data_IF_253397930251
#
_entry.id   IF_253397930251
#
_cell.length_a   1.000
_cell.length_b   1.000
_cell.length_c   1.000
_cell.angle_alpha   90.00
_cell.angle_beta   90.00
_cell.angle_gamma   90.00
#
_symmetry.space_group_name_H-M   'P 1'
#
loop_
_entity.id
_entity.type
_entity.pdbx_description
1 polymer ?
#
# COMPACT_ATOMS: atom_id res chain seq x y z
N UNK A 1 -2.50 0.90 -63.51
CA UNK A 1 -1.11 1.23 -62.22
C UNK A 1 -1.67 2.13 -60.87
N UNK A 2 -2.07 3.19 -61.19
CA UNK A 2 -2.69 3.86 -59.69
C UNK A 2 -3.97 2.88 -59.15
N UNK A 3 -4.74 2.70 -60.44
CA UNK A 3 -6.48 1.87 -60.08
C UNK A 3 -6.64 0.75 -59.51
N UNK A 4 -5.62 -0.19 -59.98
CA UNK A 4 -4.62 -1.26 -59.27
C UNK A 4 -4.82 -1.33 -57.69
N UNK A 5 -3.68 -0.66 -57.41
CA UNK A 5 -3.24 0.08 -56.23
C UNK A 5 -4.45 0.70 -55.43
N UNK A 6 -5.14 1.49 -55.34
CA UNK A 6 -6.85 1.97 -54.82
C UNK A 6 -7.75 0.58 -54.61
N UNK A 7 -7.99 -0.24 -55.66
CA UNK A 7 -8.26 -1.59 -55.22
C UNK A 7 -7.73 -2.40 -54.23
N UNK A 8 -6.02 -2.45 -54.14
CA UNK A 8 -5.77 -3.23 -53.42
C UNK A 8 -5.67 -2.81 -52.15
N UNK A 9 -5.68 -1.06 -52.05
CA UNK A 9 -5.60 -0.44 -50.78
C UNK A 9 -6.99 -0.79 -50.58
N UNK A 10 -8.26 -0.59 -51.10
CA UNK A 10 -9.45 -0.80 -50.94
C UNK A 10 -9.79 -2.30 -50.06
N UNK A 11 -9.34 -2.96 -51.09
CA UNK A 11 -9.31 -4.33 -50.51
C UNK A 11 -8.37 -4.70 -48.95
N UNK A 12 -7.40 -4.30 -48.87
CA UNK A 12 -6.99 -4.00 -47.39
C UNK A 12 -7.40 -3.50 -46.56
N UNK A 13 -7.97 -2.16 -46.84
CA UNK A 13 -8.82 -1.81 -45.74
C UNK A 13 -10.36 -2.82 -45.24
N UNK A 14 -10.60 -3.73 -46.47
CA UNK A 14 -11.81 -3.96 -46.15
C UNK A 14 -11.57 -5.11 -45.63
N UNK A 15 -10.25 -6.13 -45.35
CA UNK A 15 -10.00 -6.80 -44.60
C UNK A 15 -8.84 -6.56 -43.35
N UNK A 16 -8.88 -5.37 -43.23
CA UNK A 16 -8.26 -4.79 -42.17
C UNK A 16 -9.15 -3.75 -41.62
N UNK A 17 -10.34 -3.73 -42.01
CA UNK A 17 -11.52 -3.09 -40.72
C UNK A 17 -11.42 -3.95 -39.35
N UNK A 18 -11.09 -3.58 -38.28
CA UNK A 18 -10.68 -4.73 -37.16
C UNK A 18 -12.50 -5.02 -37.29
N UNK A 19 -12.59 -6.02 -36.72
CA UNK A 19 -14.06 -6.17 -36.52
C UNK A 19 -14.32 -5.96 -34.84
N UNK A 20 -13.81 -5.32 -34.77
CA UNK A 20 -14.34 -4.26 -33.19
C UNK A 20 -14.42 -3.09 -33.26
N UNK A 21 -15.36 -2.23 -34.02
CA UNK A 21 -16.04 -1.43 -33.57
C UNK A 21 -16.91 -1.80 -32.26
N UNK A 22 -16.92 -1.25 -31.09
CA UNK A 22 -17.48 -1.94 -29.99
C UNK A 22 -18.76 -1.69 -29.86
N UNK A 23 -19.24 -2.12 -30.80
CA UNK A 23 -20.95 -3.10 -31.03
C UNK A 23 -20.89 -4.16 -30.44
N UNK A 24 -21.36 -4.37 -28.85
CA UNK A 24 -21.45 -5.55 -27.96
C UNK A 24 -22.74 -7.21 -29.32
N UNK A 25 -21.88 -8.08 -29.13
CA UNK A 25 -22.39 -9.05 -29.83
C UNK A 25 -24.05 -9.18 -29.10
N UNK A 26 -24.77 -9.81 -29.82
CA UNK A 26 -26.56 -9.32 -29.96
C UNK A 26 -26.90 -10.22 -28.34
N UNK A 27 -27.02 -9.60 -27.35
CA UNK A 27 -27.36 -9.95 -25.96
C UNK A 27 -25.91 -9.99 -24.69
N UNK A 28 -25.30 -9.31 -25.19
CA UNK A 28 -24.08 -8.56 -24.13
C UNK A 28 -24.15 -7.74 -24.30
N UNK A 29 -24.10 -6.78 -22.58
CA UNK A 29 -23.84 -5.57 -21.96
C UNK A 29 -22.84 -5.06 -22.38
N UNK A 30 -22.80 -3.71 -22.81
CA UNK A 30 -21.24 -2.72 -22.53
C UNK A 30 -20.90 -2.77 -21.29
N UNK A 31 -19.67 -2.36 -20.99
CA UNK A 31 -19.09 -2.97 -19.86
C UNK A 31 -20.08 -1.56 -18.81
N UNK A 32 -20.01 -0.54 -19.08
CA UNK A 32 -20.30 0.74 -18.11
C UNK A 32 -21.78 0.32 -17.97
N UNK A 33 -22.71 -0.85 -18.18
CA UNK A 33 -23.70 -0.99 -18.22
C UNK A 33 -23.67 -2.33 -16.85
N UNK A 34 -22.51 -2.84 -16.78
CA UNK A 34 -22.19 -3.72 -16.08
C UNK A 34 -21.60 -3.16 -14.80
N UNK A 35 -20.67 -2.51 -14.68
CA UNK A 35 -19.75 -1.60 -13.79
C UNK A 35 -19.57 -0.73 -13.92
N UNK A 36 -19.47 0.03 -12.83
CA UNK A 36 -19.14 1.23 -12.43
C UNK A 36 -18.07 2.10 -11.90
N UNK A 37 -17.51 3.02 -12.66
CA UNK A 37 -16.21 3.42 -12.16
C UNK A 37 -16.36 4.17 -11.12
N UNK A 38 -15.43 4.33 -9.73
CA UNK A 38 -15.65 5.20 -8.76
C UNK A 38 -16.05 6.30 -8.72
N UNK A 39 -16.78 7.31 -8.06
CA UNK A 39 -16.30 8.68 -8.49
C UNK A 39 -15.99 9.62 -8.58
N UNK A 40 -14.82 9.66 -7.90
CA UNK A 40 -13.07 10.40 -8.24
C UNK A 40 -13.25 9.88 -9.54
N UNK A 41 -12.64 8.43 -10.16
CA UNK A 41 -12.95 8.60 -11.33
C UNK A 41 -13.82 8.72 -12.89
N UNK A 42 -15.11 8.50 -12.16
CA UNK A 42 -15.84 9.69 -13.36
C UNK A 42 -15.87 10.91 -13.25
N UNK A 43 -15.75 11.66 -11.99
CA UNK A 43 -15.43 13.16 -12.30
C UNK A 43 -14.19 13.80 -12.50
N UNK A 44 -13.23 12.97 -13.43
CA UNK A 44 -12.08 13.54 -13.83
C UNK A 44 -11.13 14.17 -12.76
N UNK A 45 -11.58 13.70 -11.10
CA UNK A 45 -10.53 14.61 -10.26
C UNK A 45 -9.40 13.79 -9.53
N UNK A 46 -9.59 12.68 -10.03
CA UNK A 46 -8.23 11.52 -10.04
C UNK A 46 -6.74 12.35 -9.98
N UNK A 47 -6.75 13.79 -10.18
CA UNK A 47 -5.39 14.48 -10.29
C UNK A 47 -4.42 14.57 -9.23
N UNK A 48 -2.54 13.56 -9.34
CA UNK A 48 -2.03 13.33 -8.65
C UNK A 48 -2.04 13.31 -7.08
N UNK A 49 -2.61 13.62 -6.42
CA UNK A 49 -3.12 13.31 -5.11
C UNK A 49 -3.42 12.17 -4.30
N UNK A 50 -4.12 11.54 -5.31
CA UNK A 50 -5.40 11.05 -4.33
C UNK A 50 -5.32 9.26 -4.15
N UNK A 51 -4.24 9.11 -5.49
CA UNK A 51 -3.54 7.35 -5.34
C UNK A 51 -1.98 7.55 -4.17
N UNK A 52 -1.71 8.35 -3.51
CA UNK A 52 -1.13 7.79 -2.92
C UNK A 52 -1.45 8.03 -1.64
N UNK A 53 -1.58 7.26 -0.81
CA UNK A 53 -1.68 6.72 0.86
C UNK A 53 -0.08 7.78 1.59
N UNK A 54 -1.04 8.75 2.55
CA UNK A 54 -0.02 9.15 3.31
C UNK A 54 -0.65 9.34 4.53
N UNK A 55 0.40 8.09 5.57
CA UNK A 55 0.48 7.18 6.64
C UNK A 55 0.14 8.89 8.05
N UNK A 56 0.85 9.87 7.34
CA UNK A 56 0.50 11.17 8.37
C UNK A 56 -0.44 11.86 8.19
N UNK A 57 -1.29 11.87 7.35
CA UNK A 57 -2.28 12.50 6.76
C UNK A 57 -3.75 11.96 7.52
N UNK A 58 -3.35 10.38 7.26
CA UNK A 58 -4.93 9.65 8.01
C UNK A 58 -4.43 9.59 9.69
N UNK A 59 -3.20 9.86 9.97
CA UNK A 59 -3.32 9.63 11.38
C UNK A 59 -3.52 11.04 12.28
N UNK A 60 -3.36 12.63 11.54
CA UNK A 60 -4.08 13.09 11.87
C UNK A 60 -5.55 13.31 11.72
N UNK A 61 -6.27 13.22 10.97
CA UNK A 61 -7.86 13.17 10.60
C UNK A 61 -7.58 13.67 9.63
N UNK A 62 -6.83 14.11 8.39
CA UNK A 62 -6.87 15.19 7.43
C UNK A 62 -6.58 14.32 5.71
N UNK A 63 -6.75 12.76 5.82
CA UNK A 63 -7.16 12.65 4.79
C UNK A 63 -8.27 12.32 4.18
N UNK A 64 -8.48 12.21 3.30
CA UNK A 64 -9.40 11.36 2.25
C UNK A 64 -10.10 10.17 2.44
N UNK A 65 -12.09 10.34 2.60
CA UNK A 65 -12.28 9.28 3.10
C UNK A 65 -11.75 7.77 2.85
N UNK A 66 -11.76 7.53 1.46
CA UNK A 66 -10.89 6.36 1.00
C UNK A 66 -9.88 5.77 1.55
N UNK A 67 -8.85 6.96 2.33
CA UNK A 67 -7.94 6.19 3.18
C UNK A 67 -8.33 6.52 5.02
N UNK A 68 -8.85 7.29 5.27
CA UNK A 68 -9.44 7.95 6.54
C UNK A 68 -10.47 6.92 7.26
N UNK A 69 -11.54 6.49 6.59
CA UNK A 69 -12.76 5.66 6.78
C UNK A 69 -11.77 4.17 6.88
N UNK A 70 -12.02 3.51 7.85
CA UNK A 70 -11.08 2.08 7.69
C UNK A 70 -12.13 0.90 6.84
N UNK A 71 -13.62 1.15 7.01
CA UNK A 71 -14.24 0.47 6.27
C UNK A 71 -14.54 0.40 4.45
N UNK A 72 -14.53 1.50 4.02
CA UNK A 72 -13.74 2.44 2.73
C UNK A 72 -12.98 2.22 2.34
N UNK A 73 -11.79 1.70 2.97
CA UNK A 73 -10.01 1.53 2.81
C UNK A 73 -10.14 0.16 2.04
N UNK A 74 -10.82 -0.50 3.70
CA UNK A 74 -10.80 -2.08 2.96
C UNK A 74 -11.46 -2.96 1.92
N UNK A 75 -12.33 -1.51 1.57
CA UNK A 75 -13.34 -2.05 -0.12
C UNK A 75 -12.55 -1.79 -0.80
N UNK A 76 -11.89 -0.92 -1.15
CA UNK A 76 -10.68 -0.78 -2.01
C UNK A 76 -9.65 -0.86 -1.82
N UNK A 77 -9.00 -2.44 -1.41
CA UNK A 77 -8.07 -2.70 -0.84
C UNK A 77 -8.14 -4.36 -1.41
N UNK A 78 -7.26 -4.92 -2.19
CA UNK A 78 -7.13 -6.33 -2.17
C UNK A 78 -6.11 -6.87 -1.53
N UNK A 79 -6.79 -7.82 -0.58
CA UNK A 79 -5.71 -8.48 0.08
C UNK A 79 -5.04 -9.50 -0.48
N UNK A 80 -3.59 -8.96 -0.97
CA UNK A 80 -3.04 -9.37 -1.61
C UNK A 80 -1.90 -10.86 -0.68
N UNK A 81 -1.66 -11.90 -0.89
CA UNK A 81 -0.82 -12.47 -0.53
C UNK A 81 0.07 -12.21 0.76
N UNK A 82 1.22 -11.37 0.22
CA UNK A 82 2.21 -10.29 1.07
C UNK A 82 1.51 -9.35 2.19
N UNK A 83 0.18 -8.72 1.90
CA UNK A 83 -0.97 -8.09 2.48
C UNK A 83 -1.25 -8.67 3.34
N UNK A 84 -1.91 -10.13 3.52
CA UNK A 84 -2.52 -11.01 4.53
C UNK A 84 -1.57 -11.94 5.51
N UNK A 85 -0.42 -12.03 5.03
CA UNK A 85 0.80 -12.75 5.49
C UNK A 85 1.17 -11.18 6.85
N UNK A 86 1.04 -9.99 5.92
CA UNK A 86 1.67 -9.16 7.00
C UNK A 86 0.86 -9.01 8.25
N UNK A 87 -0.75 -8.69 7.68
CA UNK A 87 -2.10 -8.26 9.04
C UNK A 87 -2.00 -9.55 9.64
N UNK A 88 -1.66 -10.99 9.41
CA UNK A 88 -1.62 -11.76 10.17
C UNK A 88 -0.80 -12.20 11.13
N UNK A 89 0.54 -11.78 10.54
CA UNK A 89 1.98 -11.57 11.86
C UNK A 89 1.51 -10.33 12.93
N UNK A 90 0.43 -9.40 12.76
CA UNK A 90 0.56 -8.52 13.26
C UNK A 90 -0.52 -8.79 14.63
N UNK A 91 -1.33 -9.95 14.14
CA UNK A 91 -2.46 -10.43 14.88
C UNK A 91 -1.96 -11.33 15.64
N UNK A 92 -1.21 -12.19 15.42
CA UNK A 92 -0.07 -13.09 16.23
C UNK A 92 0.56 -12.34 17.08
N UNK A 93 1.65 -10.91 16.48
CA UNK A 93 2.16 -10.98 17.74
C UNK A 93 1.41 -9.67 18.95
N UNK A 94 0.17 -9.47 18.23
CA UNK A 94 -0.58 -8.35 19.23
C UNK A 94 -1.03 -9.34 20.11
N UNK A 95 -1.62 -10.00 19.47
CA UNK A 95 -3.16 -11.00 20.03
C UNK A 95 -2.27 -12.52 20.86
N UNK A 96 -1.26 -12.69 20.55
CA UNK A 96 -0.81 -14.13 21.08
C UNK A 96 0.84 -14.03 21.33
N UNK A 97 1.59 -13.11 21.23
CA UNK A 97 2.86 -13.34 21.11
C UNK A 97 3.35 -13.70 20.32
N UNK A 98 3.03 -14.45 19.48
CA UNK A 98 3.48 -15.13 18.44
C UNK A 98 4.16 -14.49 17.12
N UNK A 99 4.47 -14.80 16.48
CA UNK A 99 5.09 -13.80 14.92
C UNK A 99 6.30 -13.52 15.10
N UNK A 100 6.47 -12.53 14.29
CA UNK A 100 7.70 -11.80 14.59
C UNK A 100 8.00 -10.40 14.92
N UNK A 101 8.71 -9.92 15.49
CA UNK A 101 8.64 -8.87 16.40
C UNK A 101 8.81 -7.19 15.89
N UNK A 102 9.65 -7.60 14.60
CA UNK A 102 10.07 -6.60 13.67
C UNK A 102 9.54 -6.98 12.13
N UNK A 103 9.44 -6.07 11.41
CA UNK A 103 8.59 -6.36 10.23
C UNK A 103 9.35 -4.73 9.27
N UNK A 104 10.38 -5.32 8.26
CA UNK A 104 10.73 -4.48 7.54
C UNK A 104 10.04 -4.21 5.88
N UNK A 105 9.22 -3.54 5.58
CA UNK A 105 8.25 -3.12 4.31
C UNK A 105 9.52 -2.56 3.16
N UNK A 106 9.73 -3.40 2.16
CA UNK A 106 10.92 -3.63 1.32
C UNK A 106 10.31 -3.50 0.19
N UNK A 107 9.80 -2.40 -0.67
CA UNK A 107 9.60 -2.45 -2.35
C UNK A 107 10.09 -1.34 -3.09
N UNK A 108 10.01 -1.90 -4.45
CA UNK A 108 10.33 -0.78 -5.68
C UNK A 108 9.18 0.04 -5.67
N UNK A 109 9.20 1.08 -5.78
CA UNK A 109 8.96 2.76 -5.77
C UNK A 109 7.39 2.28 -6.54
N UNK A 110 6.30 2.89 -5.59
CA UNK A 110 5.18 2.46 -5.69
C UNK A 110 4.83 0.76 -5.18
N UNK A 111 5.17 0.52 -4.85
CA UNK A 111 4.91 -0.61 -3.97
C UNK A 111 3.96 -1.23 -2.78
N UNK A 112 3.19 0.33 -2.60
CA UNK A 112 2.66 -0.24 -1.39
C UNK A 112 2.91 -0.03 0.40
N UNK A 113 3.92 -0.19 0.19
CA UNK A 113 4.28 0.14 1.82
C UNK A 113 3.51 0.94 2.54
N UNK A 114 3.56 2.35 2.71
CA UNK A 114 2.56 3.27 3.29
C UNK A 114 0.87 2.69 2.82
N UNK A 115 0.87 1.94 1.94
CA UNK A 115 -0.84 1.53 2.13
C UNK A 115 -0.76 0.06 2.82
N UNK A 116 0.27 -0.69 2.95
CA UNK A 116 0.50 -1.72 3.98
C UNK A 116 0.39 -1.15 5.50
N UNK A 117 0.98 -0.13 5.39
CA UNK A 117 1.07 0.40 6.88
C UNK A 117 -0.98 0.70 7.64
N UNK A 118 -0.77 1.44 6.42
CA UNK A 118 -2.68 2.15 7.17
C UNK A 118 -3.45 0.81 6.82
N UNK A 119 -3.17 -0.15 6.62
CA UNK A 119 -4.06 -1.61 6.23
C UNK A 119 -3.80 -2.19 7.90
N UNK A 120 -2.66 -2.46 8.34
CA UNK A 120 -2.30 -2.81 9.70
C UNK A 120 -2.65 -1.29 11.07
N UNK A 121 -2.61 -0.16 10.69
CA UNK A 121 -3.20 0.72 11.01
C UNK A 121 -4.53 0.96 11.63
N UNK A 122 -5.37 0.75 10.55
CA UNK A 122 -6.89 0.35 10.23
C UNK A 122 -7.49 -0.70 11.05
N UNK A 123 -6.56 -1.89 11.03
CA UNK A 123 -7.13 -3.32 11.38
C UNK A 123 -7.24 -3.14 12.48
N UNK A 124 -6.35 -2.29 13.20
CA UNK A 124 -5.80 -3.04 14.70
C UNK A 124 -6.75 -1.30 15.51
N UNK A 125 -7.33 -0.31 14.98
CA UNK A 125 -7.70 0.34 15.25
C UNK A 125 -9.19 0.48 15.16
N UNK A 126 -9.51 -0.31 14.97
CA UNK A 126 -10.71 -0.64 14.95
C UNK A 126 -11.05 -1.33 16.15
N UNK A 127 -12.66 -1.37 16.47
CA UNK A 127 -13.44 -2.03 17.83
C UNK A 127 -13.13 -3.81 17.56
N UNK A 128 -13.45 -4.35 15.99
CA UNK A 128 -14.00 -5.37 15.75
C UNK A 128 -13.25 -5.34 13.87
N UNK A 129 -12.16 -6.20 13.92
CA UNK A 129 -11.42 -6.36 12.67
C UNK A 129 -12.24 -7.03 11.29
N UNK A 130 -13.52 -8.12 12.23
CA UNK A 130 -13.43 -8.46 11.57
C UNK A 130 -14.69 -7.68 10.38
N UNK A 131 -15.20 -6.65 11.02
CA UNK A 131 -15.93 -5.98 10.40
C UNK A 131 -15.37 -4.83 9.21
N UNK A 132 -14.20 -5.48 8.78
CA UNK A 132 -13.22 -4.89 8.20
C UNK A 132 -13.59 -5.54 6.44
N UNK A 133 -14.45 -5.27 5.32
CA UNK A 133 -13.61 -6.33 4.08
C UNK A 133 -13.01 -6.81 3.78
N UNK A 134 -13.11 -8.24 3.89
CA UNK A 134 -11.94 -9.28 3.11
C UNK A 134 -11.13 -9.92 5.30
N UNK A 135 -11.00 -9.06 5.83
CA UNK A 135 -10.18 -9.69 7.23
C UNK A 135 -11.16 -10.28 7.83
N UNK A 136 -12.38 -10.81 7.57
CA UNK A 136 -13.34 -11.71 8.16
C UNK A 136 -12.68 -13.14 7.87
N UNK A 137 -13.02 -13.12 6.40
CA UNK A 137 -12.38 -13.98 6.01
C UNK A 137 -11.02 -14.06 6.10
N UNK A 138 -9.87 -13.52 5.91
CA UNK A 138 -8.55 -13.84 6.68
C UNK A 138 -8.69 -14.11 8.12
N UNK A 139 -9.31 -13.70 8.92
CA UNK A 139 -9.50 -14.20 10.47
C UNK A 139 -9.56 -15.83 10.34
N UNK A 140 -10.70 -16.30 9.44
CA UNK A 140 -11.38 -17.88 9.93
C UNK A 140 -10.13 -18.28 8.78
N UNK A 141 -9.88 -17.75 7.88
CA UNK A 141 -8.36 -18.72 7.22
C UNK A 141 -7.55 -19.25 8.42
N UNK A 142 -7.27 -18.45 9.08
CA UNK A 142 -5.83 -18.75 9.75
C UNK A 142 -6.48 -18.78 10.95
N UNK A 143 -7.71 -18.92 11.40
CA UNK A 143 -8.20 -19.07 12.96
C UNK A 143 -7.49 -18.53 14.00
N UNK A 144 -7.30 -17.11 13.61
CA UNK A 144 -7.23 -16.21 14.93
C UNK A 144 -8.09 -15.06 15.51
N UNK A 145 -8.33 -15.04 16.60
CA UNK A 145 -8.86 -14.07 17.05
C UNK A 145 -8.10 -12.54 17.05
N UNK A 146 -8.72 -11.55 17.00
CA UNK A 146 -8.38 -10.47 17.07
C UNK A 146 -7.60 -9.79 18.53
N UNK A 147 -6.28 -9.48 18.89
CA UNK A 147 -6.33 -8.92 20.25
C UNK A 147 -7.15 -8.52 21.29
N UNK A 148 -7.16 -8.81 22.30
CA UNK A 148 -8.34 -8.66 23.10
C UNK A 148 -8.68 -7.45 23.97
N UNK A 149 -7.13 -6.40 24.17
CA UNK A 149 -6.78 -5.17 24.41
C UNK A 149 -6.97 -4.18 23.34
N UNK A 150 -7.23 -3.17 23.66
CA UNK A 150 -7.02 -1.86 22.16
C UNK A 150 -5.75 -1.89 21.99
N UNK A 151 -5.11 -1.76 21.18
CA UNK A 151 -3.49 -1.90 20.71
C UNK A 151 -3.33 -0.40 20.55
N UNK A 152 -2.34 0.23 21.38
CA UNK A 152 -1.59 2.11 21.00
C UNK A 152 -0.95 1.67 19.81
N UNK A 153 -1.14 2.65 19.54
CA UNK A 153 -0.47 3.25 17.70
C UNK A 153 0.59 4.49 18.20
N UNK A 154 1.81 4.64 17.44
CA UNK A 154 2.87 5.20 17.11
C UNK A 154 2.86 5.47 15.95
N UNK A 155 2.79 6.55 15.49
CA UNK A 155 2.95 6.42 13.43
C UNK A 155 4.06 7.44 13.73
N UNK A 156 5.54 7.42 13.11
CA UNK A 156 6.50 8.36 12.53
C UNK A 156 6.79 8.39 11.52
N UNK A 157 6.35 9.54 10.78
CA UNK A 157 6.54 9.46 9.30
C UNK A 157 8.02 10.16 8.93
N UNK A 158 8.74 9.79 8.40
CA UNK A 158 9.86 10.45 8.19
C UNK A 158 10.52 11.68 7.25
N UNK A 159 9.20 11.86 6.73
CA UNK A 159 8.97 12.82 5.85
C UNK A 159 8.23 14.25 6.46
N UNK A 160 7.78 14.21 7.41
CA UNK A 160 6.55 14.66 8.24
C UNK A 160 7.63 15.48 9.42
N UNK A 161 8.56 14.78 9.96
CA UNK A 161 8.99 14.51 11.47
C UNK A 161 10.22 15.84 10.44
N UNK A 162 10.74 16.45 11.41
CA UNK A 162 12.00 17.10 11.16
C UNK A 162 12.84 16.96 12.35
N UNK A 163 13.92 16.40 12.12
CA UNK A 163 14.58 16.87 13.55
C UNK A 163 15.62 17.92 13.95
N UNK A 164 15.40 19.09 12.92
CA UNK A 164 15.68 20.43 13.48
C UNK A 164 14.82 21.21 13.67
N UNK A 165 13.86 20.40 14.50
CA UNK A 165 12.32 21.59 14.99
C UNK A 165 11.49 20.50 16.12
N UNK A 166 11.54 21.44 17.31
CA UNK A 166 10.64 20.97 18.69
C UNK A 166 9.18 21.35 17.76
N UNK A 167 8.29 20.17 18.43
CA UNK A 167 7.02 20.30 18.38
C UNK A 167 6.29 20.37 19.80
N UNK A 168 4.98 21.28 19.59
CA UNK A 168 4.37 21.45 20.66
C UNK A 168 2.93 20.59 20.90
N UNK A 169 2.92 19.56 21.86
CA UNK A 169 1.37 19.25 21.63
C UNK A 169 0.40 20.07 22.27
N UNK A 170 -1.47 19.78 22.38
CA UNK A 170 -2.42 20.11 23.12
C UNK A 170 -2.05 20.30 24.24
N UNK A 171 -1.37 19.18 25.16
CA UNK A 171 -0.95 19.16 26.72
C UNK A 171 -0.07 20.33 26.85
N UNK A 172 1.02 20.58 25.75
CA UNK A 172 1.89 21.79 26.06
C UNK A 172 3.26 20.64 26.24
N UNK A 173 3.35 19.68 25.71
CA UNK A 173 4.54 18.59 25.84
C UNK A 173 5.50 19.22 24.34
N UNK A 174 6.72 19.52 24.85
CA UNK A 174 7.43 19.94 23.91
C UNK A 174 8.46 18.35 23.37
N UNK A 175 8.65 17.85 22.09
CA UNK A 175 8.96 17.13 21.85
C UNK A 175 10.01 17.29 20.74
N UNK A 176 10.80 16.82 20.79
CA UNK A 176 12.17 16.77 19.78
C UNK A 176 12.73 15.96 19.41
N UNK A 177 12.42 14.67 19.33
CA UNK A 177 13.34 13.43 18.80
C UNK A 177 11.80 12.47 17.98
N UNK A 178 12.51 11.10 17.53
CA UNK A 178 11.64 10.24 17.43
C UNK A 178 11.36 9.38 18.73
N UNK A 179 11.71 9.54 19.65
CA UNK A 179 11.61 8.51 20.66
C UNK A 179 10.42 9.16 21.59
N UNK A 180 10.75 10.37 21.93
CA UNK A 180 9.84 11.69 22.71
C UNK A 180 8.53 11.58 21.96
N UNK A 181 8.10 11.51 20.65
CA UNK A 181 7.36 11.39 19.65
C UNK A 181 6.45 10.23 19.79
N UNK A 182 7.44 8.94 19.68
CA UNK A 182 6.72 7.49 20.06
C UNK A 182 6.12 7.60 21.33
N UNK A 183 7.27 7.58 22.77
CA UNK A 183 6.54 7.30 23.78
C UNK A 183 4.90 8.51 24.30
N UNK A 184 5.07 9.38 23.98
CA UNK A 184 3.82 10.67 23.77
C UNK A 184 2.75 10.18 23.07
N UNK A 185 2.90 9.42 21.96
CA UNK A 185 1.88 9.10 21.18
C UNK A 185 1.01 7.44 21.57
N UNK A 186 2.19 6.82 22.65
CA UNK A 186 1.47 6.19 22.74
C UNK A 186 0.89 5.90 24.24
N UNK A 187 1.26 7.15 25.05
CA UNK A 187 0.39 7.03 26.21
C UNK A 187 -0.86 7.69 25.56
N UNK A 188 -0.85 8.82 24.83
CA UNK A 188 -2.27 9.75 24.13
C UNK A 188 -3.31 8.95 24.12
N UNK A 189 -2.74 7.72 23.58
CA UNK A 189 -3.96 6.81 23.16
C UNK A 189 -4.85 6.26 23.96
N UNK A 190 -4.57 7.10 25.49
CA UNK A 190 -5.28 6.54 26.59
C UNK A 190 -5.06 7.69 27.31
N UNK A 191 -4.89 9.06 26.65
CA UNK A 191 -5.00 10.21 27.75
C UNK A 191 -3.74 10.49 28.55
N UNK A 192 -2.78 9.30 28.48
CA UNK A 192 -1.33 9.45 29.16
C UNK A 192 -0.28 9.81 28.92
N UNK A 193 -0.27 11.02 27.54
CA UNK A 193 1.09 11.00 26.88
C UNK A 193 2.04 11.70 27.83
N UNK A 194 1.46 12.65 29.04
CA UNK A 194 2.55 13.52 29.32
C UNK A 194 3.15 12.62 29.97
N UNK A 195 2.39 11.86 30.56
CA UNK A 195 3.13 10.19 31.69
C UNK A 195 4.17 9.48 30.98
N UNK A 196 3.60 9.26 29.58
CA UNK A 196 4.21 8.25 28.64
C UNK A 196 5.99 9.12 28.27
N UNK A 197 5.93 10.53 27.66
CA UNK A 197 6.73 11.32 27.22
C UNK A 197 8.06 10.96 28.64
N UNK A 198 7.27 11.67 29.99
CA UNK A 198 8.32 11.67 31.10
C UNK A 198 8.82 10.34 31.08
N UNK A 199 8.89 9.26 30.60
CA UNK A 199 9.72 8.03 31.03
C UNK A 199 11.00 8.16 30.08
N UNK A 200 10.96 9.29 28.79
CA UNK A 200 11.81 9.20 27.83
C UNK A 200 12.42 10.74 27.73
N UNK A 201 12.08 11.57 28.65
CA UNK A 201 11.93 13.14 28.96
C UNK A 201 13.95 13.46 28.88
N UNK A 202 14.47 12.52 29.47
CA UNK A 202 15.53 13.42 29.41
C UNK A 202 16.18 12.53 28.16
N UNK A 203 16.33 11.69 27.61
CA UNK A 203 16.40 11.30 26.23
C UNK A 203 16.10 12.04 25.75
N UNK A 204 15.12 12.30 25.14
CA UNK A 204 14.49 13.34 24.10
C UNK A 204 15.22 14.44 23.79
N UNK A 205 15.32 15.41 25.56
CA UNK A 205 15.59 16.67 25.84
C UNK A 205 17.10 17.17 25.29
N UNK A 206 18.09 16.12 26.00
CA UNK A 206 19.33 15.85 25.36
C UNK A 206 19.45 15.41 23.69
N UNK A 207 19.21 15.08 23.42
CA UNK A 207 19.21 14.75 21.85
C UNK A 207 19.25 13.39 21.70
N UNK A 208 19.48 12.40 22.76
CA UNK A 208 20.45 11.33 23.32
C UNK A 208 19.38 10.50 23.12
N UNK A 209 19.54 9.14 22.55
CA UNK A 209 19.05 8.04 21.95
C UNK A 209 18.73 7.18 23.64
N UNK A 210 17.27 6.58 23.85
CA UNK A 210 17.09 5.71 24.98
C UNK A 210 17.91 4.80 24.95
N UNK A 211 18.03 3.86 26.10
CA UNK A 211 18.59 2.31 26.07
C UNK A 211 17.49 1.93 25.84
N UNK A 212 18.01 0.56 25.46
CA UNK A 212 16.83 -0.79 25.20
C UNK A 212 15.72 -0.97 26.36
N UNK A 213 16.24 -0.80 27.60
CA UNK A 213 15.77 -1.15 28.88
C UNK A 213 14.80 -0.11 29.15
N UNK A 214 15.02 1.42 28.58
CA UNK A 214 13.46 2.59 29.17
C UNK A 214 12.61 2.07 27.95
N UNK A 215 13.08 1.81 26.53
CA UNK A 215 11.95 1.33 25.63
C UNK A 215 11.07 0.22 26.20
N UNK A 216 11.93 -0.82 27.11
CA UNK A 216 10.99 -1.98 27.09
C UNK A 216 10.07 -1.60 28.32
N UNK A 217 10.66 -0.81 29.04
CA UNK A 217 9.65 -0.13 30.45
C UNK A 217 7.95 0.58 29.91
N UNK A 218 8.64 2.02 28.64
CA UNK A 218 7.55 2.12 28.10
C UNK A 218 6.69 0.99 27.23
N UNK A 219 6.94 0.16 26.49
CA UNK A 219 6.37 -0.73 25.94
C UNK A 219 5.43 -1.76 26.68
N UNK A 220 5.94 -2.19 28.00
CA UNK A 220 5.38 -2.74 29.16
C UNK A 220 3.99 -2.11 29.73
N UNK A 221 4.22 -1.12 30.25
CA UNK A 221 3.02 0.02 30.17
C UNK A 221 2.29 0.00 29.22
N UNK A 222 2.70 0.66 27.95
CA UNK A 222 1.33 0.73 26.57
C UNK A 222 1.18 -0.51 25.81
N UNK A 223 1.52 -1.67 26.16
CA UNK A 223 1.03 -3.00 25.66
C UNK A 223 -0.22 -3.30 25.49
N UNK A 224 -1.13 -4.20 24.46
CA UNK A 224 -0.34 -4.43 22.91
C UNK A 224 -0.19 -2.80 22.31
N UNK A 225 1.50 -2.95 21.87
CA UNK A 225 1.62 -1.78 21.02
C UNK A 225 2.16 -1.88 19.37
N UNK A 226 1.58 -1.30 18.53
CA UNK A 226 2.20 -0.96 17.02
C UNK A 226 3.33 0.15 16.97
N UNK A 227 4.04 -0.22 15.91
CA UNK A 227 5.11 1.42 16.15
C UNK A 227 4.75 0.86 14.58
N UNK A 228 4.89 2.45 13.83
CA UNK A 228 5.02 2.32 12.46
C UNK A 228 5.76 3.53 12.01
N UNK A 229 6.87 3.25 11.46
CA UNK A 229 7.88 3.80 10.96
C UNK A 229 8.02 4.15 9.37
N UNK A 230 7.03 5.04 8.57
CA UNK A 230 7.12 5.28 7.42
C UNK A 230 8.40 6.43 7.30
N UNK A 231 9.25 5.52 5.89
CA UNK A 231 10.61 6.83 5.09
C UNK A 231 11.25 7.43 6.15
N UNK A 232 11.66 6.10 7.16
CA UNK A 232 12.48 6.36 8.59
C UNK A 232 13.92 7.09 7.75
N UNK A 233 14.50 6.30 6.53
CA UNK A 233 15.77 6.74 6.14
C UNK A 233 15.41 8.49 5.62
N UNK A 234 14.34 8.55 5.32
CA UNK A 234 14.38 10.31 4.93
C UNK A 234 14.43 11.20 6.04
N UNK A 235 14.17 10.78 7.10
CA UNK A 235 14.60 11.80 8.43
C UNK A 235 15.91 11.76 8.51
N UNK A 236 16.31 9.92 8.90
CA UNK A 236 17.99 9.84 9.70
C UNK A 236 18.79 11.11 8.30
N UNK A 237 18.13 10.70 7.38
CA UNK A 237 19.81 11.59 6.38
C UNK A 237 19.60 13.02 6.51
N UNK A 238 18.71 13.41 7.18
CA UNK A 238 19.10 15.43 6.85
C UNK A 238 19.90 15.18 8.16
N UNK A 239 20.03 14.23 9.42
CA UNK A 239 21.06 14.75 10.18
C UNK A 239 22.25 14.11 9.80
N UNK A 240 22.64 13.28 8.76
CA UNK A 240 23.83 13.44 8.25
C UNK A 240 24.81 14.41 7.90
N UNK A 241 26.27 14.49 8.30
CA UNK A 241 27.36 15.64 8.11
C UNK A 241 26.86 17.07 8.64
N UNK A 242 25.51 17.00 9.11
CA UNK A 242 25.00 18.32 9.71
C UNK A 242 26.14 19.24 10.49
N UNK A 243 26.50 20.14 10.44
CA UNK A 243 27.48 21.35 11.68
C UNK A 243 26.59 21.52 12.44
N UNK A 244 25.04 22.09 12.45
CA UNK A 244 24.50 22.15 13.18
C UNK A 244 24.20 21.68 14.27
N UNK A 245 24.09 21.64 15.66
CA UNK A 245 23.67 20.63 16.75
C UNK A 245 21.59 20.79 16.29
N UNK A 246 21.35 19.51 16.08
CA UNK A 246 20.42 19.17 16.02
C UNK A 246 19.39 18.77 17.18
N UNK A 247 17.54 18.94 17.54
CA UNK A 247 17.52 18.60 18.69
C UNK A 247 16.80 16.88 18.66
N UNK A 248 16.85 17.10 17.13
CA UNK A 248 16.18 15.69 16.89
C UNK A 248 17.41 14.50 16.92
N UNK A 249 18.22 14.99 17.34
CA UNK A 249 19.83 14.16 17.27
C UNK A 249 20.92 13.97 16.41
N UNK A 250 22.17 13.27 16.51
CA UNK A 250 22.66 13.16 15.49
C UNK A 250 22.39 12.14 14.52
N UNK A 251 23.12 11.53 13.48
CA UNK A 251 22.89 10.35 12.68
C UNK A 251 23.46 9.62 13.32
N UNK A 252 24.68 9.39 14.70
CA UNK A 252 25.29 8.17 15.27
C UNK A 252 23.77 8.27 16.37
N UNK A 253 23.30 8.90 16.69
CA UNK A 253 21.99 8.75 18.26
C UNK A 253 20.98 8.32 17.09
N UNK A 254 20.37 8.44 16.37
CA UNK A 254 19.31 7.90 15.29
C UNK A 254 19.87 6.67 14.72
N UNK A 255 21.06 6.44 14.40
CA UNK A 255 21.22 5.12 13.89
C UNK A 255 21.26 4.12 15.39
N UNK A 256 21.91 4.55 16.96
CA UNK A 256 21.60 3.64 17.89
C UNK A 256 20.74 3.21 18.63
N UNK A 257 19.44 4.63 18.41
CA UNK A 257 17.98 4.56 18.76
C UNK A 257 17.23 3.56 17.66
N UNK A 258 17.32 3.24 16.51
CA UNK A 258 17.28 1.88 15.88
C UNK A 258 18.00 0.57 15.97
N UNK A 259 18.84 0.73 16.26
CA UNK A 259 19.30 -0.35 17.45
C UNK A 259 18.37 -0.59 18.35
N UNK A 260 18.27 0.07 19.35
CA UNK A 260 17.78 0.11 20.90
C UNK A 260 16.42 -0.13 20.71
N UNK A 261 15.40 0.20 19.87
CA UNK A 261 14.24 0.05 19.38
C UNK A 261 13.74 -1.54 19.08
N UNK A 262 14.48 -1.59 18.06
CA UNK A 262 14.70 -3.10 17.54
C UNK A 262 14.89 -4.03 18.28
N UNK A 263 16.08 -3.94 19.62
CA UNK A 263 16.12 -4.74 20.74
C UNK A 263 15.01 -4.93 21.80
N UNK A 264 14.73 -3.46 21.85
CA UNK A 264 13.62 -3.59 22.88
C UNK A 264 12.09 -4.05 22.53
N UNK A 265 11.89 -3.98 21.03
CA UNK A 265 10.55 -4.49 20.90
C UNK A 265 10.53 -6.13 20.81
N UNK A 266 11.88 -6.52 20.51
CA UNK A 266 12.11 -8.14 20.07
C UNK A 266 12.42 -8.49 21.65
N UNK A 267 12.16 -8.14 23.01
CA UNK A 267 11.86 -8.52 24.34
C UNK A 267 10.79 -8.30 24.73
N UNK A 268 10.03 -7.34 24.10
CA UNK A 268 8.29 -6.67 24.97
C UNK A 268 7.00 -7.63 23.96
N UNK A 269 6.91 -8.35 24.44
CA UNK A 269 5.75 -9.20 24.59
C UNK A 269 4.76 -8.23 23.67
N UNK A 270 3.69 -8.71 22.91
CA UNK A 270 2.46 -8.09 22.44
C UNK A 270 3.45 -6.73 21.66
N UNK A 271 4.17 -6.15 21.39
CA UNK A 271 4.77 -5.06 20.69
C UNK A 271 5.32 -5.47 19.28
N UNK A 272 4.77 -4.55 18.26
CA UNK A 272 5.29 -4.97 16.97
C UNK A 272 6.12 -3.14 16.50
N UNK A 273 6.89 -3.80 15.46
CA UNK A 273 7.89 -2.69 14.85
C UNK A 273 7.50 -2.86 13.28
N UNK A 274 7.04 -2.06 12.53
CA UNK A 274 6.86 -1.85 11.16
C UNK A 274 7.33 -1.14 10.66
N UNK A 275 8.61 -1.03 9.67
CA UNK A 275 9.35 0.26 8.85
C UNK A 275 9.67 0.61 7.71
N UNK A 276 9.37 1.09 7.00
CA UNK A 276 9.64 0.99 5.40
C UNK A 276 11.24 1.79 5.16
N UNK A 277 11.75 1.11 4.34
CA UNK A 277 12.99 1.33 4.17
C UNK A 277 12.92 1.42 2.54
N UNK A 278 13.35 1.88 1.63
CA UNK A 278 13.97 1.96 0.29
C UNK A 278 14.42 0.98 0.14
N UNK A 279 13.66 0.14 -0.94
CA UNK A 279 14.52 -1.45 -1.87
C UNK A 279 16.07 -1.12 -2.69
N UNK A 280 16.52 0.35 -3.38
CA UNK A 280 17.39 0.71 -3.86
C UNK A 280 18.08 1.95 -3.48
N UNK A 281 19.61 1.95 -4.09
CA UNK A 281 19.95 3.35 -2.98
C UNK A 281 19.73 4.93 -4.33
N UNK A 282 18.59 4.40 -5.65
CA UNK A 282 18.28 5.40 -6.13
C UNK A 282 17.80 6.43 -5.13
N UNK A 283 16.25 5.41 -4.60
CA UNK A 283 15.33 5.79 -3.41
C UNK A 283 15.91 6.62 -2.87
N UNK A 284 16.93 6.94 -2.02
CA UNK A 284 17.75 7.26 -0.67
C UNK A 284 18.29 8.87 -1.00
N UNK A 285 18.24 9.35 -2.01
CA UNK A 285 18.48 10.64 -2.16
C UNK A 285 20.20 11.36 -1.65
N UNK A 286 21.00 10.51 -1.62
CA UNK A 286 22.80 10.59 -1.76
C UNK A 286 23.35 10.17 -0.59
N UNK A 287 24.35 10.77 -0.41
CA UNK A 287 25.59 10.29 0.67
C UNK A 287 24.92 9.55 1.75
N UNK A 288 24.42 10.77 2.73
CA UNK A 288 23.60 10.36 3.85
C UNK A 288 22.58 9.75 3.54
N UNK A 289 21.60 9.49 2.78
CA UNK A 289 20.62 8.29 2.38
C UNK A 289 21.42 6.90 2.21
N UNK A 290 22.43 6.90 1.51
CA UNK A 290 23.02 5.50 1.63
C UNK A 290 23.43 4.94 2.57
N UNK A 291 24.28 5.44 3.70
CA UNK A 291 24.77 5.25 4.40
C UNK A 291 23.46 5.40 5.39
N UNK A 292 22.87 5.54 5.67
CA UNK A 292 21.62 5.47 6.83
C UNK A 292 20.51 4.00 6.35
N UNK A 293 20.61 3.92 4.78
CA UNK A 293 19.94 2.80 4.38
C UNK A 293 20.73 1.46 4.66
N UNK A 294 22.10 1.57 4.55
CA UNK A 294 23.01 0.40 5.08
C UNK A 294 22.74 0.28 6.43
N UNK A 295 23.12 1.47 7.22
CA UNK A 295 23.13 0.75 8.69
C UNK A 295 21.85 -0.08 9.27
N UNK A 296 20.24 0.81 8.73
CA UNK A 296 19.19 0.63 9.19
C UNK A 296 18.90 -1.21 8.40
N UNK A 297 19.43 -1.34 7.20
CA UNK A 297 19.36 -2.79 6.59
C UNK A 297 20.07 -3.64 8.25
N UNK A 298 21.27 -3.35 8.03
CA UNK A 298 21.79 -4.27 9.25
C UNK A 298 21.77 -4.09 10.45
N UNK A 299 20.54 -3.13 10.57
CA UNK A 299 20.22 -3.75 12.00
C UNK A 299 18.70 -4.20 11.95
N UNK A 300 18.05 -4.39 11.00
CA UNK A 300 16.93 -5.10 10.61
C UNK A 300 17.22 -7.00 10.09
N UNK A 301 17.86 -6.70 9.33
CA UNK A 301 18.53 -8.05 8.86
C UNK A 301 18.88 -9.18 9.89
N UNK A 302 19.16 -9.02 11.23
CA UNK A 302 19.16 -9.62 12.19
C UNK A 302 17.78 -10.17 12.86
N UNK A 303 16.96 -9.83 12.41
CA UNK A 303 15.38 -9.50 13.22
C UNK A 303 13.89 -10.04 12.46
N UNK A 304 14.38 -9.71 11.10
CA UNK A 304 13.31 -9.72 10.13
C UNK A 304 12.45 -10.76 9.52
N UNK A 305 11.34 -10.82 9.50
CA UNK A 305 10.56 -11.19 8.37
C UNK A 305 10.29 -10.61 7.13
N UNK A 306 10.81 -11.39 6.10
CA UNK A 306 10.34 -10.44 4.54
C UNK A 306 9.01 -10.43 4.11
N UNK A 307 8.63 -9.49 4.32
CA UNK A 307 7.47 -9.32 3.73
C UNK A 307 7.53 -9.17 2.07
N UNK A 308 6.49 -9.36 1.22
CA UNK A 308 6.56 -9.71 0.19
C UNK A 308 5.42 -8.83 -0.70
N UNK A 309 6.09 -8.28 -1.89
CA UNK A 309 5.58 -7.15 -2.74
C UNK A 309 4.14 -7.88 -3.60
N UNK A 310 3.10 -7.25 -4.16
CA UNK A 310 2.17 -7.77 -4.73
C UNK A 310 2.74 -8.36 -6.06
N UNK A 311 2.18 -9.41 -6.49
CA UNK A 311 2.49 -9.91 -7.94
C UNK A 311 1.93 -9.27 -9.05
N UNK A 312 2.42 -9.86 -10.37
CA UNK A 312 1.55 -9.26 -11.36
C UNK A 312 -0.28 -9.26 -11.24
N UNK A 313 -0.88 -10.72 -11.03
CA UNK A 313 -1.53 -10.99 -11.19
C UNK A 313 -2.87 -10.11 -9.80
N UNK A 314 -1.96 -10.06 -8.99
CA UNK A 314 -2.54 -9.38 -7.71
C UNK A 314 -2.61 -8.05 -8.16
N UNK A 315 -1.85 -7.51 -8.55
CA UNK A 315 -2.02 -6.09 -9.16
C UNK A 315 -2.95 -5.55 -10.07
N UNK A 316 -3.68 -6.35 -10.78
CA UNK A 316 -4.72 -6.68 -11.61
C UNK A 316 -6.25 -6.49 -10.86
N UNK A 317 -5.92 -6.89 -9.69
CA UNK A 317 -7.29 -6.75 -8.50
C UNK A 317 -6.81 -5.50 -8.23
N UNK A 318 -5.94 -5.42 -7.43
CA UNK A 318 -5.67 -4.39 -7.07
C UNK A 318 -6.10 -3.06 -7.85
N UNK A 319 -5.59 -2.61 -9.28
CA UNK A 319 -6.50 -1.65 -9.96
C UNK A 319 -7.38 -1.77 -10.51
N UNK A 320 -7.88 -2.52 -10.77
CA UNK A 320 -9.93 -3.47 -11.17
C UNK A 320 -10.51 -2.36 -9.91
N UNK A 321 -9.79 -3.00 -8.42
CA UNK A 321 -11.23 -2.11 -6.70
C UNK A 321 -10.84 -1.29 -7.03
N UNK A 322 -9.57 -0.28 -6.87
CA UNK A 322 -9.30 0.88 -6.90
C UNK A 322 -10.35 2.38 -8.09
N UNK A 323 -10.11 1.30 -9.41
CA UNK A 323 -10.49 2.45 -9.94
C UNK A 323 -12.59 2.04 -10.41
N UNK A 324 -12.85 0.60 -9.98
CA UNK A 324 -14.43 0.42 -9.96
C UNK A 324 -14.96 -0.27 -8.73
N UNK A 325 -16.36 0.54 -8.95
CA UNK A 325 -17.06 -0.13 -7.58
C UNK A 325 -17.03 -1.57 -7.72
N UNK A 326 -17.33 -2.06 -6.46
CA UNK A 326 -17.87 -3.74 -6.39
C UNK A 326 -18.97 -4.58 -7.37
N UNK A 327 -18.78 -5.44 -8.33
CA UNK A 327 -20.09 -6.22 -8.80
C UNK A 327 -20.93 -6.33 -7.69
N UNK A 328 -22.41 -6.03 -8.17
CA UNK A 328 -23.84 -7.32 -7.32
C UNK A 328 -24.36 -7.43 -8.23
N UNK A 329 -24.94 -8.40 -7.27
CA UNK A 329 -26.31 -9.37 -7.95
C UNK A 329 -25.71 -9.78 -9.56
N UNK A 330 -27.04 -9.21 -10.14
CA UNK A 330 -26.91 -9.83 -11.75
C UNK A 330 -25.95 -9.26 -12.91
N UNK A 331 -25.07 -8.55 -11.91
CA UNK A 331 -23.58 -7.68 -12.92
C UNK A 331 -22.48 -9.52 -13.14
N UNK A 332 -23.00 -10.33 -11.64
CA UNK A 332 -22.13 -11.09 -11.72
C UNK A 332 -22.48 -12.39 -13.33
N UNK A 333 -23.20 -12.17 -13.65
CA UNK A 333 -24.38 -12.79 -14.83
C UNK A 333 -23.69 -12.06 -15.86
N UNK A 334 -23.51 -11.13 -16.16
CA UNK A 334 -23.41 -10.13 -17.54
C UNK A 334 -22.04 -9.94 -17.79
N UNK A 335 -20.86 -10.08 -16.78
CA UNK A 335 -19.59 -10.31 -16.68
C UNK A 335 -19.34 -11.72 -17.14
N UNK A 336 -19.97 -13.10 -16.56
CA UNK A 336 -19.44 -13.85 -16.71
C UNK A 336 -19.89 -14.16 -18.26
N UNK A 337 -21.06 -13.66 -19.02
CA UNK A 337 -21.65 -13.87 -20.26
C UNK A 337 -20.62 -13.41 -21.51
N UNK A 338 -20.04 -12.32 -20.84
CA UNK A 338 -18.79 -11.50 -21.44
C UNK A 338 -17.02 -12.46 -21.87
N UNK A 339 -17.08 -12.57 -20.25
CA UNK A 339 -15.74 -13.57 -20.09
C UNK A 339 -15.94 -14.96 -20.99
N UNK A 340 -17.35 -15.29 -21.31
CA UNK A 340 -17.34 -16.63 -21.61
C UNK A 340 -16.95 -16.31 -23.25
N UNK A 341 -17.85 -15.18 -24.08
CA UNK A 341 -17.82 -15.02 -25.02
C UNK A 341 -16.42 -14.52 -25.36
N UNK A 342 -15.29 -14.07 -24.96
CA UNK A 342 -14.26 -13.76 -25.24
C UNK A 342 -13.31 -15.27 -25.27
N UNK A 343 -13.68 -16.54 -23.98
CA UNK A 343 -13.15 -17.81 -23.76
C UNK A 343 -13.71 -18.77 -25.29
N UNK A 344 -15.01 -18.90 -25.84
CA UNK A 344 -14.48 -19.20 -26.70
C UNK A 344 -14.39 -18.48 -28.10
N UNK A 345 -14.55 -17.29 -28.24
CA UNK A 345 -13.69 -16.52 -29.64
C UNK A 345 -12.27 -17.34 -29.22
N UNK A 346 -11.30 -16.94 -28.06
CA UNK A 346 -9.74 -18.19 -28.26
C UNK A 346 -10.11 -19.40 -28.23
N UNK A 347 -10.77 -20.40 -28.08
CA UNK A 347 -11.35 -22.06 -28.36
C UNK A 347 -11.65 -21.93 -29.82
N UNK A 348 -11.96 -20.95 -30.43
CA UNK A 348 -12.75 -21.29 -31.89
C UNK A 348 -11.59 -20.87 -32.87
N UNK A 349 -10.66 -19.79 -32.74
CA UNK A 349 -9.15 -19.14 -33.06
C UNK A 349 -8.23 -19.77 -32.71
N UNK A 350 -7.99 -20.53 -32.11
CA UNK A 350 -6.70 -21.11 -31.34
C UNK A 350 -5.56 -20.96 -32.52
N UNK A 351 -5.30 -20.63 -33.42
CA UNK A 351 -4.19 -20.66 -34.19
C UNK A 351 -4.31 -18.96 -34.37
N UNK A 352 -5.17 -18.25 -34.19
CA UNK A 352 -4.86 -16.91 -34.10
C UNK A 352 -3.79 -16.17 -32.86
N UNK A 353 -4.22 -16.64 -32.09
CA UNK A 353 -4.44 -16.40 -30.35
C UNK A 353 -2.66 -16.55 -29.80
N UNK A 354 -2.11 -16.08 -29.13
CA UNK A 354 -1.10 -16.69 -27.97
C UNK A 354 -1.42 -18.00 -27.11
N UNK A 355 -0.60 -18.97 -27.07
CA UNK A 355 -0.76 -19.92 -26.45
C UNK A 355 -1.51 -19.88 -24.93
N UNK A 356 -1.71 -20.41 -24.24
CA UNK A 356 -2.66 -20.52 -22.62
C UNK A 356 -3.62 -19.88 -22.80
N UNK A 357 -4.30 -18.50 -24.17
CA UNK A 357 -5.53 -17.83 -23.84
C UNK A 357 -6.99 -19.04 -23.86
N UNK A 358 -6.79 -20.21 -24.68
CA UNK A 358 -8.10 -20.95 -24.62
C UNK A 358 -8.30 -22.04 -23.67
N UNK A 359 -7.29 -21.56 -22.28
CA UNK A 359 -7.24 -22.71 -21.04
C UNK A 359 -7.70 -21.67 -19.82
N UNK A 360 -8.03 -23.01 -19.03
CA UNK A 360 -9.20 -21.98 -18.16
C UNK A 360 -8.59 -21.15 -17.23
N UNK A 361 -6.46 -21.08 -16.93
CA UNK A 361 -6.28 -20.26 -16.48
C UNK A 361 -6.79 -19.05 -16.89
N UNK A 362 -6.69 -19.06 -18.09
CA UNK A 362 -6.72 -17.46 -18.59
C UNK A 362 -8.60 -16.79 -18.81
N UNK A 363 -8.80 -17.87 -18.42
CA UNK A 363 -10.56 -17.38 -18.09
C UNK A 363 -10.56 -16.44 -16.85
N UNK A 364 -10.14 -17.09 -15.93
CA UNK A 364 -9.96 -16.83 -14.89
C UNK A 364 -9.21 -15.72 -14.61
N UNK A 365 -8.09 -15.19 -15.41
CA UNK A 365 -7.78 -13.80 -15.79
C UNK A 365 -8.27 -12.94 -16.11
N UNK A 366 -9.44 -13.70 -16.99
CA UNK A 366 -10.32 -12.66 -17.47
C UNK A 366 -11.27 -12.06 -16.39
N UNK A 367 -12.02 -13.09 -15.67
CA UNK A 367 -12.92 -12.52 -14.74
C UNK A 367 -12.31 -11.97 -13.50
N UNK A 368 -11.21 -12.14 -13.09
CA UNK A 368 -10.68 -10.88 -12.34
C UNK A 368 -10.23 -9.47 -12.56
N UNK A 369 -9.79 -9.89 -14.06
CA UNK A 369 -9.54 -8.20 -14.54
C UNK A 369 -10.63 -7.41 -15.14
N UNK A 370 -11.65 -8.16 -15.81
CA UNK A 370 -13.07 -7.44 -15.90
C UNK A 370 -13.09 -6.29 -14.94
N UNK A 371 -13.47 -4.74 -15.97
CA UNK A 371 -13.68 -4.73 -17.57
C UNK A 371 -12.26 -4.89 -18.14
N UNK A 372 -11.20 -4.93 -17.96
CA UNK A 372 -10.25 -3.94 -18.73
C UNK A 372 -9.70 -5.86 -19.33
N UNK A 373 -9.44 -6.24 -20.08
CA UNK A 373 -8.58 -7.12 -20.49
C UNK A 373 -7.41 -7.31 -19.90
N UNK A 374 -6.82 -8.68 -19.33
CA UNK A 374 -5.71 -8.90 -19.00
C UNK A 374 -4.32 -8.67 -19.60
N UNK A 375 -4.36 -8.66 -21.23
CA UNK A 375 -3.37 -8.56 -22.30
C UNK A 375 -2.78 -6.81 -21.97
N UNK A 376 -3.89 -6.04 -21.49
CA UNK A 376 -3.72 -4.44 -21.49
C UNK A 376 -2.77 -4.27 -20.42
N UNK A 377 -2.80 -5.13 -18.93
CA UNK A 377 -2.18 -5.20 -17.72
C UNK A 377 -0.67 -5.66 -18.03
N UNK A 378 -0.69 -6.96 -19.15
CA UNK A 378 0.96 -7.28 -18.80
C UNK A 378 1.38 -6.40 -19.70
N UNK A 379 1.15 -5.84 -20.71
CA UNK A 379 1.92 -4.89 -21.48
C UNK A 379 2.74 -3.42 -20.88
N UNK A 380 1.54 -3.18 -19.98
CA UNK A 380 1.88 -1.94 -19.20
C UNK A 380 2.67 -2.14 -18.04
N UNK A 381 2.78 -3.87 -17.29
CA UNK A 381 3.66 -4.22 -16.44
C UNK A 381 4.78 -4.31 -17.36
N UNK A 382 5.29 -5.30 -18.07
CA UNK A 382 6.57 -5.78 -18.35
C UNK A 382 7.27 -4.94 -19.36
N UNK A 383 6.14 -4.14 -20.44
CA UNK A 383 7.02 -2.96 -21.14
C UNK A 383 7.40 -1.71 -19.99
N UNK A 384 6.48 -1.18 -18.90
CA UNK A 384 6.70 -0.33 -18.96
C UNK A 384 7.60 -0.50 -17.40
N UNK A 385 7.86 -1.44 -16.63
CA UNK A 385 8.66 -2.16 -15.69
C UNK A 385 9.80 -1.62 -15.86
N UNK A 386 10.57 -1.66 -17.02
CA UNK A 386 11.80 -1.27 -17.77
C UNK A 386 12.25 -0.02 -17.14
N UNK A 387 11.56 1.03 -17.40
CA UNK A 387 11.63 2.61 -17.11
C UNK A 387 11.96 2.83 -15.53
N UNK A 388 13.16 3.46 -15.82
CA UNK A 388 14.04 4.11 -14.24
C UNK A 388 13.62 4.89 -13.56
N UNK A 389 12.39 5.77 -14.25
CA UNK A 389 11.89 6.50 -13.33
C UNK A 389 9.72 5.78 -13.31
N UNK A 390 9.70 5.26 -13.71
CA UNK A 390 8.21 4.82 -13.16
C UNK A 390 7.60 4.23 -12.42
N UNK A 391 6.76 4.98 -11.59
CA UNK A 391 6.06 4.03 -10.45
C UNK A 391 4.92 3.32 -11.20
N UNK A 392 5.40 2.03 -10.57
CA UNK A 392 4.91 0.74 -11.02
C UNK A 392 3.46 0.86 -11.16
N UNK A 393 2.62 0.27 -9.90
CA UNK A 393 1.44 0.54 -9.25
C UNK A 393 0.78 1.94 -9.64
N UNK A 394 1.14 3.01 -9.23
CA UNK A 394 0.79 4.77 -9.14
C UNK A 394 0.65 5.10 -10.62
N UNK A 395 1.80 5.22 -11.43
CA UNK A 395 1.76 5.44 -12.89
C UNK A 395 0.31 4.82 -13.64
N UNK A 396 0.02 3.88 -13.47
CA UNK A 396 -0.71 2.73 -14.60
C UNK A 396 -1.80 3.10 -13.52
N UNK A 397 -2.31 3.39 -12.26
CA UNK A 397 -3.70 3.91 -11.78
C UNK A 397 -4.06 4.75 -12.40
N UNK A 398 -3.29 5.93 -12.34
CA UNK A 398 -3.08 7.22 -13.24
C UNK A 398 -3.52 7.26 -14.55
N UNK A 399 -2.92 6.47 -15.30
CA UNK A 399 -3.37 6.44 -16.50
C UNK A 399 -4.51 5.49 -16.94
N UNK A 400 -4.62 4.76 -16.22
CA UNK A 400 -5.96 3.88 -16.44
C UNK A 400 -7.32 4.61 -15.85
N UNK A 401 -7.23 5.13 -14.77
CA UNK A 401 -8.05 6.42 -14.39
C UNK A 401 -8.40 7.68 -15.58
N UNK A 402 -7.19 7.99 -16.11
CA UNK A 402 -7.78 9.05 -17.08
C UNK A 402 -8.38 8.22 -18.31
N UNK A 403 -7.67 7.02 -19.02
CA UNK A 403 -8.17 6.21 -19.74
C UNK A 403 -10.00 6.06 -19.67
N UNK A 404 -10.25 5.44 -18.47
CA UNK A 404 -11.64 5.07 -17.84
C UNK A 404 -12.59 6.60 -17.91
N UNK A 405 -12.30 7.57 -17.66
CA UNK A 405 -12.75 8.59 -17.32
C UNK A 405 -13.33 9.15 -18.83
N UNK A 406 -12.09 9.41 -20.00
CA UNK A 406 -12.36 9.34 -21.09
C UNK A 406 -13.31 8.98 -21.96
N UNK A 407 -13.26 7.58 -21.34
CA UNK A 407 -14.12 6.07 -22.49
C UNK A 407 -15.59 6.33 -21.52
N UNK A 408 -15.79 6.69 -20.49
CA UNK A 408 -17.19 7.21 -19.75
C UNK A 408 -17.88 8.29 -19.87
N UNK A 409 -16.92 9.47 -20.18
CA UNK A 409 -17.58 10.72 -20.67
C UNK A 409 -18.37 10.47 -22.28
N UNK A 410 -17.58 9.81 -23.16
CA UNK A 410 -17.66 9.57 -24.43
C UNK A 410 -18.77 8.35 -24.42
N UNK A 411 -19.35 8.06 -23.75
CA UNK A 411 -19.98 6.75 -23.13
C UNK A 411 -20.07 5.58 -24.07
N UNK A 412 -18.80 4.94 -24.14
CA UNK A 412 -18.16 3.97 -24.89
C UNK A 412 -19.20 3.01 -24.44
N UNK A 413 -19.22 1.90 -25.25
CA UNK A 413 -20.29 0.67 -25.85
C UNK A 413 -19.50 -0.58 -25.90
N UNK A 414 -18.36 -0.55 -25.28
CA UNK A 414 -17.08 -2.06 -25.73
C UNK A 414 -17.79 -2.58 -24.44
N UNK A 415 -17.14 -3.99 -24.63
CA UNK A 415 -17.99 -5.04 -23.33
C UNK A 415 -16.98 -4.66 -22.60
#
# INVERSE_FOLDING_TARGET
>A
LMRNIFQEEARNKTRYAPKTEGVPQAGLKPWREVVTPHQDVQSGNYQKAEFAADLAQVHRGDASSEYQDPKEFFQRTHLTAGLSDLLTNALKRLGQNEGDPVVELQTSFGGGKTHSMLALYHMVGVKNPADLPGVDTLLDTVKLSPPSQKVHRAVLVGTALSPGQSRTKSDGTKLNTLWGELAWQLGDSVGKGKEAYAMLAEADESGVSPGSEELVALFKAYSPAIILIDEWVAYIRHTYNTRNVLVGGSFETNTTFAQALTEAVKSSPNTLLVASLPSSKIEVGGEGGEHALETLKHTFKRVQSSWRPANAEESYEIIRRRLFEPLSGQDFAHRDAVVDAFSKLYKDNANEFPQGCKDAPYKHKLENCYPIHPELFERLYADWSTLPKFQQTRGVLRLMASVIHALWEAGDKSL
#
